data_IF_076334626988
#
_entry.id   IF_076334626988
#
_cell.length_a   1.000
_cell.length_b   1.000
_cell.length_c   1.000
_cell.angle_alpha   90.00
_cell.angle_beta   90.00
_cell.angle_gamma   90.00
#
_symmetry.space_group_name_H-M   'P 1'
#
loop_
_entity.id
_entity.type
_entity.pdbx_description
1 polymer ?
#
# COMPACT_ATOMS: atom_id res chain seq x y z
N UNK A 1 -30.12 -17.67 -22.39
CA UNK A 1 -29.35 -18.24 -21.50
C UNK A 1 -28.57 -16.86 -20.68
N UNK A 2 -28.87 -16.08 -19.58
CA UNK A 2 -28.03 -14.84 -18.76
C UNK A 2 -27.10 -15.67 -18.70
N UNK A 3 -25.85 -15.34 -19.32
CA UNK A 3 -24.65 -15.72 -18.28
C UNK A 3 -24.54 -14.95 -16.86
N UNK A 4 -24.50 -15.59 -15.66
CA UNK A 4 -24.48 -15.30 -14.22
C UNK A 4 -23.17 -14.53 -14.31
N UNK A 5 -23.57 -13.27 -14.23
CA UNK A 5 -21.72 -12.23 -14.20
C UNK A 5 -21.38 -12.99 -12.69
N UNK A 6 -20.09 -13.64 -13.38
CA UNK A 6 -19.26 -14.26 -12.11
C UNK A 6 -18.94 -12.83 -11.55
N UNK A 7 -19.63 -12.64 -10.37
CA UNK A 7 -19.66 -11.82 -9.43
C UNK A 7 -17.91 -11.43 -8.62
N UNK A 8 -16.77 -12.86 -8.60
CA UNK A 8 -15.66 -12.72 -8.35
C UNK A 8 -14.52 -12.38 -9.33
N UNK A 9 -15.00 -11.76 -10.36
CA UNK A 9 -14.02 -11.06 -11.03
C UNK A 9 -13.88 -9.64 -11.94
N UNK A 10 -13.23 -8.83 -12.09
CA UNK A 10 -13.23 -7.29 -12.69
C UNK A 10 -13.68 -7.30 -13.83
N UNK A 11 -14.66 -6.70 -14.33
CA UNK A 11 -15.31 -6.44 -15.29
C UNK A 11 -14.74 -6.20 -16.95
N UNK A 12 -13.25 -5.34 -16.44
CA UNK A 12 -12.11 -4.71 -17.30
C UNK A 12 -11.03 -5.40 -17.07
N UNK A 13 -9.95 -5.04 -17.77
CA UNK A 13 -8.82 -5.04 -18.14
C UNK A 13 -8.42 -3.72 -17.36
N UNK A 14 -8.88 -2.42 -17.61
CA UNK A 14 -8.88 -0.86 -16.91
C UNK A 14 -9.19 -1.11 -15.30
N UNK A 15 -10.14 -2.09 -15.26
CA UNK A 15 -10.92 -2.04 -13.75
C UNK A 15 -9.81 -2.50 -13.14
N UNK A 16 -9.09 -3.43 -13.41
CA UNK A 16 -8.57 -4.60 -12.37
C UNK A 16 -7.13 -3.79 -12.66
N UNK A 17 -6.63 -2.72 -13.52
CA UNK A 17 -5.40 -1.91 -12.90
C UNK A 17 -5.42 -0.88 -12.41
N UNK A 18 -6.95 0.23 -12.53
CA UNK A 18 -7.60 0.91 -11.58
C UNK A 18 -7.32 0.44 -9.96
N UNK A 19 -8.01 -1.23 -10.01
CA UNK A 19 -8.01 -1.49 -8.74
C UNK A 19 -6.49 -1.78 -7.90
N UNK A 20 -5.97 -2.39 -8.72
CA UNK A 20 -4.60 -2.69 -8.03
C UNK A 20 -3.50 -1.51 -7.76
N UNK A 21 -3.82 -0.44 -9.04
CA UNK A 21 -2.98 0.97 -8.85
C UNK A 21 -3.65 1.39 -7.06
N UNK A 22 -4.85 1.07 -6.90
CA UNK A 22 -5.59 2.20 -6.09
C UNK A 22 -5.24 0.81 -4.54
N UNK A 23 -4.75 -0.19 -5.16
CA UNK A 23 -4.52 -0.87 -3.71
C UNK A 23 -2.69 -0.73 -3.37
N UNK A 24 -2.14 -0.74 -4.55
CA UNK A 24 -0.78 0.14 -4.50
C UNK A 24 -0.82 1.40 -3.80
N UNK A 25 -1.20 2.76 -4.95
CA UNK A 25 -1.11 4.10 -4.17
C UNK A 25 -1.36 4.55 -2.82
N UNK A 26 -1.23 4.71 -1.66
CA UNK A 26 -1.71 4.94 -0.35
C UNK A 26 -0.87 5.40 -0.14
N UNK A 27 -1.12 5.54 1.42
CA UNK A 27 0.33 6.73 2.64
C UNK A 27 1.18 6.74 2.15
N UNK A 28 1.84 5.05 1.22
CA UNK A 28 3.00 4.67 1.54
C UNK A 28 3.69 5.62 0.29
N UNK A 29 2.80 6.23 -0.77
CA UNK A 29 3.25 7.13 -1.66
C UNK A 29 3.30 8.54 -1.36
N UNK A 30 1.85 8.79 -0.77
CA UNK A 30 1.69 10.00 -0.46
C UNK A 30 3.05 11.33 0.67
N UNK A 31 2.64 9.71 1.47
CA UNK A 31 3.83 10.34 2.96
C UNK A 31 4.91 9.27 2.98
N UNK A 32 4.96 8.64 2.92
CA UNK A 32 6.24 7.64 3.18
C UNK A 32 7.08 7.71 2.29
N UNK A 33 7.00 8.05 1.13
CA UNK A 33 7.77 7.86 0.24
C UNK A 33 8.65 9.32 -0.05
N UNK A 34 7.85 10.13 0.08
CA UNK A 34 8.31 11.79 -0.17
C UNK A 34 9.65 11.70 1.77
N UNK A 35 8.60 11.36 2.92
CA UNK A 35 9.31 11.61 4.07
C UNK A 35 11.10 10.26 3.57
N UNK A 36 10.84 8.98 3.30
CA UNK A 36 12.06 8.46 3.22
C UNK A 36 13.09 9.12 2.24
N UNK A 37 12.56 9.55 1.45
CA UNK A 37 12.91 10.39 -0.18
C UNK A 37 14.00 11.81 0.77
N UNK A 38 13.33 12.51 1.53
CA UNK A 38 13.25 13.20 2.20
C UNK A 38 15.01 13.09 3.25
N UNK A 39 14.52 11.96 4.23
CA UNK A 39 15.37 11.66 5.02
C UNK A 39 17.02 10.93 4.18
N UNK A 40 16.50 10.47 3.12
CA UNK A 40 18.16 9.31 2.61
C UNK A 40 18.05 9.90 1.37
N UNK A 41 18.71 11.45 0.79
CA UNK A 41 19.43 11.66 0.55
C UNK A 41 18.64 12.18 -1.09
N UNK A 42 17.51 12.28 -1.30
CA UNK A 42 17.07 12.93 -2.12
C UNK A 42 17.01 12.29 -3.64
N UNK A 43 17.50 12.32 -5.15
CA UNK A 43 17.57 11.78 -6.19
C UNK A 43 18.68 10.42 -5.87
N UNK A 44 19.41 10.33 -5.15
CA UNK A 44 19.78 8.89 -4.95
C UNK A 44 19.08 7.62 -4.29
N UNK A 45 18.32 7.95 -3.49
CA UNK A 45 16.96 7.00 -2.78
C UNK A 45 16.15 7.19 -4.21
N UNK A 46 16.00 7.63 -4.99
CA UNK A 46 14.98 7.49 -6.07
C UNK A 46 15.52 6.22 -7.17
N UNK A 47 16.69 6.68 -7.47
CA UNK A 47 17.81 5.72 -8.56
C UNK A 47 17.51 4.56 -7.79
N UNK A 48 17.88 4.35 -6.55
CA UNK A 48 17.74 2.56 -5.93
C UNK A 48 16.41 2.40 -5.89
N UNK A 49 15.31 2.96 -5.43
CA UNK A 49 13.94 3.10 -5.24
C UNK A 49 13.65 2.14 -6.57
N UNK A 50 13.51 3.39 -7.52
CA UNK A 50 13.53 2.66 -9.29
C UNK A 50 14.17 1.69 -9.69
N UNK A 51 15.72 0.89 -9.25
CA UNK A 51 15.72 -0.43 -9.70
C UNK A 51 15.21 -1.47 -8.41
N UNK A 52 14.98 -1.14 -7.32
CA UNK A 52 13.86 -2.47 -6.66
C UNK A 52 12.63 -2.66 -7.50
N UNK A 53 12.09 -1.78 -7.97
CA UNK A 53 10.82 -1.60 -8.28
C UNK A 53 10.47 -2.07 -9.67
N UNK A 54 12.08 -1.92 -10.27
CA UNK A 54 11.83 -2.82 -11.91
C UNK A 54 12.08 -4.18 -11.60
N UNK A 55 12.91 -4.86 -10.79
CA UNK A 55 12.74 -6.04 -9.71
C UNK A 55 11.84 -6.74 -9.40
N UNK A 56 11.01 -6.23 -8.49
CA UNK A 56 10.05 -6.62 -7.77
C UNK A 56 8.58 -6.51 -8.77
N UNK A 57 8.40 -5.50 -9.54
CA UNK A 57 7.45 -5.52 -10.73
C UNK A 57 7.43 -6.36 -11.57
N UNK A 58 8.72 -7.38 -11.84
CA UNK A 58 8.51 -7.85 -13.02
C UNK A 58 8.58 -9.32 -12.33
N UNK A 59 9.30 -9.56 -11.15
CA UNK A 59 8.93 -11.24 -10.81
C UNK A 59 7.70 -11.22 -9.36
N UNK A 60 8.16 -10.12 -8.42
CA UNK A 60 7.39 -10.22 -6.85
C UNK A 60 5.91 -10.57 -7.04
N UNK A 61 5.48 -8.98 -7.35
CA UNK A 61 3.93 -8.82 -7.90
C UNK A 61 3.55 -9.39 -8.50
N UNK A 62 4.05 -9.92 -10.20
CA UNK A 62 3.21 -11.19 -10.70
C UNK A 62 2.88 -12.07 -10.24
N UNK A 63 4.19 -12.83 -9.66
CA UNK A 63 4.18 -14.00 -8.66
C UNK A 63 3.08 -14.09 -7.59
N UNK A 64 2.77 -13.32 -6.84
CA UNK A 64 1.16 -13.13 -5.96
C UNK A 64 0.33 -13.00 -7.02
N UNK A 65 0.14 -12.10 -8.07
CA UNK A 65 -1.46 -12.22 -8.84
C UNK A 65 -1.02 -13.59 -9.66
N UNK A 66 0.01 -14.50 -9.59
CA UNK A 66 -0.46 -15.99 -10.69
C UNK A 66 -0.81 -16.68 -9.65
N UNK A 67 -0.50 -16.60 -7.88
CA UNK A 67 -0.43 -17.80 -6.88
C UNK A 67 -2.31 -17.56 -6.71
N UNK A 68 -2.78 -15.87 -6.93
CA UNK A 68 -4.22 -15.76 -6.08
C UNK A 68 -5.06 -16.13 -7.27
N UNK A 69 -4.60 -15.82 -8.66
CA UNK A 69 -5.68 -16.56 -10.16
C UNK A 69 -5.65 -18.10 -10.08
N UNK A 70 -4.19 -18.69 -9.82
CA UNK A 70 -4.16 -20.26 -10.10
C UNK A 70 -4.94 -20.91 -8.80
N UNK A 71 -5.17 -19.84 -7.49
CA UNK A 71 -5.70 -20.56 -6.04
C UNK A 71 -7.35 -20.36 -5.93
N UNK A 72 -8.00 -19.05 -7.28
CA UNK A 72 -8.82 -18.23 -6.75
C UNK A 72 -9.23 -18.17 -6.12
N UNK A 73 -9.05 -17.88 -5.09
CA UNK A 73 -9.47 -17.42 -3.68
C UNK A 73 -7.92 -16.44 -2.99
N UNK A 74 -8.58 -15.68 -1.55
CA UNK A 74 -7.01 -15.62 -0.74
C UNK A 74 -5.83 -15.87 -0.60
N UNK A 75 -5.63 -15.29 0.39
CA UNK A 75 -4.00 -15.64 1.13
C UNK A 75 -4.06 -17.36 1.53
N UNK A 76 -5.12 -17.74 2.48
CA UNK A 76 -4.77 -18.84 2.88
C UNK A 76 -4.94 -20.16 1.76
N UNK A 77 -5.74 -20.34 0.59
CA UNK A 77 -6.08 -20.74 -0.09
C UNK A 77 -4.89 -20.91 -1.05
N UNK A 78 -3.82 -19.32 -1.63
CA UNK A 78 -2.92 -19.85 -2.32
C UNK A 78 -2.08 -20.24 -1.70
N UNK A 79 -1.69 -20.05 0.03
CA UNK A 79 -0.74 -20.91 0.02
C UNK A 79 -0.48 -22.03 0.46
N UNK A 80 -2.06 -22.42 0.95
CA UNK A 80 -2.35 -24.00 0.50
C UNK A 80 -2.06 -24.52 -0.65
N UNK A 81 -2.42 -24.43 -1.79
CA UNK A 81 -2.19 -24.60 -3.30
C UNK A 81 -1.22 -24.70 -3.69
N UNK A 82 -0.16 -24.08 -3.11
CA UNK A 82 1.40 -23.69 -3.85
C UNK A 82 2.06 -24.76 -3.12
N UNK A 83 1.93 -25.15 -1.89
CA UNK A 83 2.97 -26.11 -0.88
C UNK A 83 1.93 -27.43 -1.12
N UNK A 84 0.54 -27.95 -1.78
CA UNK A 84 0.18 -28.52 -1.94
C UNK A 84 1.00 -29.65 -3.14
N UNK A 85 1.78 -28.88 -3.71
CA UNK A 85 2.37 -29.09 -4.99
C UNK A 85 3.39 -30.27 -4.57
N UNK A 86 3.53 -30.40 -3.44
CA UNK A 86 4.04 -31.29 -2.29
C UNK A 86 3.87 -32.30 -1.63
N UNK A 87 2.86 -31.88 -1.71
CA UNK A 87 1.89 -33.26 -1.36
C UNK A 87 0.82 -32.95 -0.46
N UNK A 88 -0.55 -33.35 -0.21
CA UNK A 88 -1.58 -32.65 0.93
C UNK A 88 -0.77 -32.72 2.46
N UNK A 89 -0.14 -33.22 2.41
CA UNK A 89 0.66 -32.62 4.22
C UNK A 89 1.11 -31.21 4.03
N UNK A 90 1.49 -31.07 3.25
CA UNK A 90 2.71 -29.53 2.49
C UNK A 90 1.34 -28.41 2.74
N UNK A 91 0.39 -29.02 1.79
CA UNK A 91 -0.56 -28.17 1.46
C UNK A 91 -0.91 -27.70 3.18
N UNK A 92 -1.64 -28.42 3.52
CA UNK A 92 -2.40 -28.21 5.00
C UNK A 92 -1.49 -27.49 6.04
N UNK A 93 0.18 -27.43 5.87
CA UNK A 93 0.80 -26.44 7.01
C UNK A 93 1.47 -25.51 5.88
N UNK A 94 0.67 -25.05 4.14
CA UNK A 94 1.22 -23.73 3.80
C UNK A 94 -0.30 -23.34 4.26
N UNK A 95 -1.20 -23.61 4.19
CA UNK A 95 -2.50 -23.20 4.86
C UNK A 95 -2.41 -22.29 6.37
N UNK A 96 -1.49 -23.36 6.72
CA UNK A 96 -1.54 -22.75 8.38
C UNK A 96 -0.20 -21.91 8.44
N UNK A 97 0.76 -21.76 7.76
CA UNK A 97 1.39 -20.79 7.73
C UNK A 97 0.70 -19.46 7.07
N UNK A 98 -0.01 -19.41 5.80
CA UNK A 98 -0.52 -18.35 5.23
C UNK A 98 -1.55 -17.34 6.29
N UNK A 99 -1.85 -17.47 7.38
CA UNK A 99 -2.25 -17.15 8.61
C UNK A 99 -1.42 -15.81 9.15
N UNK A 100 -0.45 -15.97 9.25
CA UNK A 100 1.00 -15.22 9.85
C UNK A 100 0.86 -13.76 8.47
N UNK A 101 0.95 -13.73 7.31
CA UNK A 101 0.58 -12.61 5.98
C UNK A 101 -0.92 -12.10 6.21
N UNK A 102 -1.60 -13.16 6.47
CA UNK A 102 -3.22 -12.29 6.51
C UNK A 102 -3.18 -12.00 8.16
N UNK A 103 -3.13 -12.22 9.07
CA UNK A 103 -2.57 -11.51 10.27
C UNK A 103 -2.09 -9.95 9.61
N UNK A 104 -0.83 -10.17 9.29
CA UNK A 104 -0.16 -9.01 9.23
C UNK A 104 -1.13 -7.78 8.41
N UNK A 105 -1.65 -8.71 6.98
CA UNK A 105 -2.73 -7.58 6.56
C UNK A 105 -3.75 -6.86 7.27
N UNK A 106 -4.69 -7.95 8.16
CA UNK A 106 -5.50 -7.21 9.15
C UNK A 106 -4.93 -6.21 9.89
N UNK A 107 -3.54 -6.64 10.66
CA UNK A 107 -3.17 -5.41 11.73
C UNK A 107 -2.53 -4.56 10.79
N UNK A 108 -1.78 -4.37 9.60
CA UNK A 108 -1.48 -2.80 8.94
C UNK A 108 -2.95 -2.04 8.99
N UNK A 109 -4.10 -2.81 8.77
CA UNK A 109 -5.40 -2.30 7.84
C UNK A 109 -6.09 -1.86 9.57
N UNK A 110 -5.71 -1.88 10.74
CA UNK A 110 -6.26 -1.21 11.75
C UNK A 110 -5.60 -0.12 12.23
N UNK A 111 -3.93 -0.28 12.14
CA UNK A 111 -2.83 1.05 12.32
C UNK A 111 -3.20 2.04 10.95
N UNK A 112 -3.63 1.74 9.66
CA UNK A 112 -3.79 2.22 8.68
C UNK A 112 -5.17 3.48 8.79
N UNK A 113 -6.10 2.16 9.33
CA UNK A 113 -7.90 3.52 9.47
C UNK A 113 -7.56 4.70 10.28
N UNK A 114 -6.45 3.92 11.65
CA UNK A 114 -6.60 5.60 12.66
C UNK A 114 -5.96 6.63 11.45
N UNK A 115 -4.74 6.52 10.76
CA UNK A 115 -4.08 7.88 9.94
C UNK A 115 -5.04 8.31 9.07
N UNK A 116 -6.21 7.43 8.21
CA UNK A 116 -7.33 7.71 7.56
C UNK A 116 -8.09 7.99 8.27
N UNK A 117 -8.45 8.01 9.57
CA UNK A 117 -9.22 8.90 10.27
C UNK A 117 -8.96 10.23 10.74
N UNK A 118 -7.39 10.16 11.09
CA UNK A 118 -6.72 11.90 11.01
C UNK A 118 -7.09 12.78 9.33
N UNK A 119 -6.87 11.71 8.57
CA UNK A 119 -6.77 12.58 6.78
C UNK A 119 -8.54 13.07 6.75
N UNK A 120 -9.41 12.08 7.08
CA UNK A 120 -10.49 12.78 7.32
C UNK A 120 -10.59 14.10 8.44
N UNK A 121 -10.47 13.86 9.48
CA UNK A 121 -10.66 15.09 10.51
C UNK A 121 -9.99 16.19 9.76
N UNK A 122 -8.63 16.25 9.41
CA UNK A 122 -8.50 17.15 8.45
C UNK A 122 -9.10 17.45 7.53
N UNK A 123 -9.73 17.11 6.58
CA UNK A 123 -10.74 17.25 5.50
C UNK A 123 -11.85 18.31 6.03
N UNK A 124 -12.51 17.40 6.66
CA UNK A 124 -13.45 18.41 7.36
C UNK A 124 -13.14 19.37 7.97
N UNK A 125 -12.04 19.61 9.22
CA UNK A 125 -11.37 20.69 9.81
C UNK A 125 -11.06 22.16 8.85
N UNK A 126 -10.75 21.51 7.15
CA UNK A 126 -10.31 22.54 6.30
C UNK A 126 -12.15 22.98 5.88
N UNK A 127 -12.67 22.04 5.89
CA UNK A 127 -14.38 22.35 4.97
C UNK A 127 -15.02 23.52 5.67
N UNK A 128 -14.59 23.37 6.91
CA UNK A 128 -15.19 23.99 8.34
C UNK A 128 -14.25 25.66 8.36
N UNK A 129 -12.98 25.31 7.92
CA UNK A 129 -12.23 26.26 8.19
C UNK A 129 -11.63 26.71 9.36
N UNK A 130 -11.81 25.55 10.31
CA UNK A 130 -10.91 25.30 11.59
C UNK A 130 -9.51 25.25 11.74
N UNK A 131 -9.06 24.31 10.67
CA UNK A 131 -7.59 23.97 10.06
C UNK A 131 -6.90 25.22 9.88
N UNK A 132 -7.42 26.15 8.83
CA UNK A 132 -6.72 27.45 8.39
C UNK A 132 -6.77 28.66 9.47
N UNK A 133 -7.25 28.56 10.55
CA UNK A 133 -7.14 29.60 11.95
C UNK A 133 -6.58 28.98 13.03
N UNK A 134 -6.52 27.50 12.85
CA UNK A 134 -5.33 27.21 14.07
C UNK A 134 -3.88 27.10 14.24
N UNK A 135 -3.46 26.98 15.18
CA UNK A 135 -1.95 26.28 14.87
C UNK A 135 -1.80 25.20 15.04
N UNK A 136 -0.95 25.10 14.07
CA UNK A 136 -1.17 23.42 13.04
C UNK A 136 -0.68 22.25 14.03
N UNK A 137 0.43 22.67 14.71
CA UNK A 137 1.21 21.67 15.67
C UNK A 137 0.17 21.43 17.13
N UNK A 138 -0.71 22.69 17.53
CA UNK A 138 -1.66 22.59 18.63
C UNK A 138 -2.74 22.00 18.32
N UNK A 139 -3.40 22.01 16.88
CA UNK A 139 -4.44 21.42 16.15
C UNK A 139 -4.42 20.10 16.50
N UNK A 140 -3.20 19.05 15.43
CA UNK A 140 -2.48 17.83 16.00
C UNK A 140 -2.78 17.27 16.76
N UNK A 141 -2.27 18.00 18.24
CA UNK A 141 -1.82 17.51 19.10
C UNK A 141 -3.25 17.34 19.78
N UNK A 142 -4.14 18.34 19.61
CA UNK A 142 -5.72 18.31 20.24
C UNK A 142 -6.34 17.50 20.23
N UNK A 143 -6.04 15.95 19.53
CA UNK A 143 -7.00 15.00 18.82
C UNK A 143 -5.41 13.88 19.23
N UNK A 144 -4.76 13.98 18.84
CA UNK A 144 -3.49 13.04 18.48
C UNK A 144 -3.26 12.26 19.77
N UNK A 145 -3.20 13.05 20.63
CA UNK A 145 -2.98 12.99 22.16
C UNK A 145 -3.66 12.34 23.28
N UNK A 146 -5.20 12.74 22.90
CA UNK A 146 -6.15 12.48 23.66
C UNK A 146 -6.93 10.76 23.04
N UNK A 147 -7.38 10.19 23.86
CA UNK A 147 -7.91 8.48 23.18
C UNK A 147 -9.43 9.48 22.90
N UNK A 148 -9.38 8.59 22.19
CA UNK A 148 -11.13 8.63 21.88
C UNK A 148 -11.69 9.70 21.08
N UNK A 149 -10.78 10.67 20.79
CA UNK A 149 -11.02 12.08 20.10
C UNK A 149 -11.49 12.03 18.82
N UNK A 150 -11.35 10.92 18.57
CA UNK A 150 -11.96 10.89 16.59
C UNK A 150 -12.80 9.99 16.31
N UNK A 151 -12.88 8.93 17.14
CA UNK A 151 -14.27 7.76 16.75
C UNK A 151 -15.18 8.47 16.05
N UNK A 152 -15.94 9.05 15.91
CA UNK A 152 -16.89 9.48 14.57
C UNK A 152 -16.42 9.51 13.74
N UNK A 153 -15.30 9.58 13.13
CA UNK A 153 -14.46 10.01 11.77
C UNK A 153 -13.65 8.79 11.61
N UNK A 154 -13.52 8.03 12.77
CA UNK A 154 -12.64 6.48 12.95
C UNK A 154 -14.39 5.46 11.99
N UNK A 155 -15.02 5.84 13.02
CA UNK A 155 -16.68 4.78 12.18
C UNK A 155 -16.92 4.80 10.89
N UNK A 156 -16.62 5.88 10.57
CA UNK A 156 -17.17 6.76 8.71
C UNK A 156 -15.78 6.07 8.30
N UNK A 157 -15.03 6.07 8.52
CA UNK A 157 -13.58 5.50 8.12
C UNK A 157 -13.87 4.50 7.52
N UNK A 158 -13.78 3.05 8.64
CA UNK A 158 -14.22 2.00 9.03
C UNK A 158 -15.46 1.41 7.96
N UNK A 159 -16.35 1.84 8.54
CA UNK A 159 -17.81 1.10 7.86
C UNK A 159 -17.65 1.80 6.33
N UNK A 160 -17.67 2.79 6.17
CA UNK A 160 -17.90 3.86 4.44
C UNK A 160 -16.97 2.65 3.81
N UNK A 161 -15.26 2.44 4.30
CA UNK A 161 -14.89 1.72 3.18
C UNK A 161 -14.81 -0.22 2.92
N UNK A 162 -15.26 -0.65 4.35
CA UNK A 162 -16.12 -1.79 3.90
C UNK A 162 -17.51 -2.31 3.58
N UNK A 163 -18.49 -1.13 3.37
CA UNK A 163 -19.55 -0.64 2.62
C UNK A 163 -19.65 -0.33 1.11
N UNK A 164 -17.73 0.06 0.98
CA UNK A 164 -17.43 -0.40 -0.62
C UNK A 164 -17.04 -1.68 -1.12
N UNK A 165 -16.58 -2.42 0.29
CA UNK A 165 -16.32 -4.51 -0.37
C UNK A 165 -17.86 -4.96 -0.63
N UNK A 166 -18.72 -4.66 -0.19
CA UNK A 166 -19.93 -5.30 0.12
C UNK A 166 -20.30 -6.27 -1.19
N UNK A 167 -20.29 -5.98 -2.11
CA UNK A 167 -19.95 -6.35 -3.99
C UNK A 167 -18.68 -7.12 -3.98
N UNK A 168 -17.66 -7.17 -3.43
CA UNK A 168 -16.28 -7.58 -4.16
C UNK A 168 -15.81 -7.14 -4.72
N UNK A 169 -14.81 -7.52 -5.75
CA UNK A 169 -14.60 -6.95 -7.12
C UNK A 169 -15.20 -6.30 -7.72
N UNK A 170 -16.38 -6.46 -8.02
CA UNK A 170 -17.05 -4.88 -8.66
C UNK A 170 -17.29 -4.13 -7.83
N UNK A 171 -17.19 -3.95 -6.81
CA UNK A 171 -17.45 -2.56 -6.06
C UNK A 171 -16.12 -1.87 -5.47
N UNK A 172 -15.32 -2.87 -5.55
CA UNK A 172 -13.67 -2.17 -5.18
C UNK A 172 -13.30 -1.60 -7.13
N UNK A 173 -13.54 -2.38 -8.36
CA UNK A 173 -13.52 -1.73 -9.66
C UNK A 173 -14.40 -0.30 -9.77
N UNK A 174 -15.52 -0.46 -9.31
CA UNK A 174 -16.36 1.19 -9.20
C UNK A 174 -15.86 2.45 -8.89
N UNK A 175 -15.34 2.15 -7.21
CA UNK A 175 -14.74 2.73 -6.81
C UNK A 175 -13.78 3.60 -7.22
N UNK A 176 -12.76 2.79 -7.52
CA UNK A 176 -11.18 3.37 -7.83
C UNK A 176 -10.99 3.39 -9.35
N UNK A 177 -11.72 3.70 -10.44
CA UNK A 177 -12.27 3.96 -11.31
C UNK A 177 -12.44 5.50 -11.57
N UNK A 178 -13.11 6.19 -10.16
CA UNK A 178 -13.15 7.21 -10.00
C UNK A 178 -12.36 8.04 -8.89
N UNK A 179 -12.01 7.14 -7.95
CA UNK A 179 -11.00 7.57 -7.37
C UNK A 179 -9.72 7.86 -7.56
N UNK A 180 -9.19 6.61 -7.98
CA UNK A 180 -7.46 6.91 -8.64
C UNK A 180 -7.48 7.85 -10.05
N UNK A 181 -8.55 8.21 -11.37
CA UNK A 181 -7.82 9.30 -11.35
C UNK A 181 -7.87 10.36 -11.03
N UNK A 182 -9.19 11.20 -10.17
CA UNK A 182 -9.07 12.29 -9.34
C UNK A 182 -8.19 12.12 -8.81
N UNK A 183 -7.82 11.08 -7.58
CA UNK A 183 -6.49 11.49 -7.16
C UNK A 183 -5.31 11.92 -7.70
N UNK A 184 -5.02 11.80 -9.49
CA UNK A 184 -3.52 11.74 -9.83
C UNK A 184 -3.78 13.31 -10.38
N UNK A 185 -5.21 13.71 -10.61
CA UNK A 185 -5.58 14.79 -11.66
C UNK A 185 -5.46 16.15 -10.37
N UNK A 186 -5.84 15.75 -8.80
CA UNK A 186 -5.81 16.53 -8.01
C UNK A 186 -4.15 17.14 -7.94
N UNK A 187 -3.23 15.82 -7.23
CA UNK A 187 -1.96 16.17 -6.93
C UNK A 187 -1.15 16.60 -8.45
N UNK A 188 -1.60 16.38 -9.83
CA UNK A 188 -0.98 17.06 -10.86
C UNK A 188 -1.38 18.82 -10.85
N UNK A 189 -2.50 19.34 -9.99
CA UNK A 189 -3.31 20.83 -9.71
C UNK A 189 -1.94 20.92 -8.75
N UNK A 190 -1.76 20.25 -7.97
CA UNK A 190 -1.09 20.90 -6.18
C UNK A 190 0.67 20.84 -7.21
N UNK A 191 1.23 20.30 -7.45
CA UNK A 191 2.25 20.10 -8.09
C UNK A 191 2.93 21.52 -9.04
N UNK A 192 1.92 21.80 -10.18
CA UNK A 192 1.56 22.52 -10.71
C UNK A 192 1.60 23.97 -9.91
N UNK A 193 0.80 23.74 -8.69
CA UNK A 193 0.78 25.43 -7.68
C UNK A 193 2.03 25.15 -7.20
N UNK A 194 2.67 24.31 -6.82
CA UNK A 194 3.96 23.99 -5.58
C UNK A 194 5.01 24.97 -6.87
N UNK A 195 5.26 24.33 -8.05
CA UNK A 195 5.96 24.67 -8.68
C UNK A 195 6.43 26.42 -8.76
N UNK A 196 5.48 27.08 -8.46
CA UNK A 196 5.40 28.22 -8.33
C UNK A 196 5.61 29.15 -7.24
N UNK A 197 6.19 28.55 -5.72
CA UNK A 197 6.31 28.77 -4.80
C UNK A 197 7.83 29.56 -4.89
N UNK A 198 8.01 30.58 -4.08
CA UNK A 198 9.77 30.63 -4.24
C UNK A 198 10.74 29.82 -3.12
N UNK A 199 11.56 29.18 -3.84
CA UNK A 199 12.67 28.33 -3.20
C UNK A 199 12.43 27.03 -3.69
N UNK A 200 11.32 26.56 -4.34
CA UNK A 200 10.52 25.16 -4.67
C UNK A 200 11.60 24.55 -5.62
N UNK A 201 12.54 25.62 -6.78
CA UNK A 201 13.98 25.19 -7.43
C UNK A 201 14.80 24.08 -6.75
N UNK A 202 15.37 24.39 -5.36
CA UNK A 202 16.05 23.84 -4.43
C UNK A 202 15.27 22.53 -3.79
N UNK A 203 14.20 22.36 -4.26
CA UNK A 203 13.49 21.08 -3.61
C UNK A 203 13.44 20.04 -4.77
N UNK A 204 13.65 20.47 -5.90
CA UNK A 204 13.40 19.83 -7.72
C UNK A 204 14.58 19.29 -7.09
N UNK A 205 15.55 20.54 -7.65
CA UNK A 205 17.41 20.03 -7.21
C UNK A 205 17.50 18.92 -6.45
N UNK A 206 17.30 18.43 -5.54
CA UNK A 206 17.27 17.87 -3.86
C UNK A 206 16.57 16.34 -4.58
N UNK A 207 15.58 16.72 -5.29
CA UNK A 207 14.81 15.47 -5.59
C UNK A 207 15.33 14.51 -6.94
N UNK A 208 15.89 15.49 -8.01
CA UNK A 208 16.66 15.06 -9.41
C UNK A 208 18.11 14.86 -9.07
N UNK A 209 18.95 15.70 -8.65
CA UNK A 209 20.52 16.04 -8.59
C UNK A 209 20.71 14.57 -7.66
N UNK A 210 21.28 13.41 -7.86
CA UNK A 210 22.23 12.51 -6.60
C UNK A 210 23.16 12.99 -6.59
N UNK A 211 23.04 12.76 -5.32
CA UNK A 211 24.36 12.69 -4.52
C UNK A 211 24.74 11.32 -4.52
N UNK A 212 25.75 11.38 -5.34
CA UNK A 212 26.54 10.07 -5.19
C UNK A 212 27.25 9.43 -4.21
N UNK A 213 27.51 9.76 -3.40
CA UNK A 213 28.23 9.70 -1.96
C UNK A 213 27.69 9.13 -1.24
N UNK A 214 26.29 8.98 -1.81
CA UNK A 214 25.07 8.32 -0.22
C UNK A 214 24.63 6.85 -0.66
N UNK A 215 25.03 6.95 -2.08
CA UNK A 215 25.39 5.05 -2.85
C UNK A 215 26.18 4.21 -1.85
N UNK A 216 27.23 4.91 -1.00
CA UNK A 216 28.06 3.93 -0.32
C UNK A 216 27.73 3.27 0.95
N UNK A 217 26.39 4.62 1.31
CA UNK A 217 25.89 3.97 2.77
C UNK A 217 24.65 2.63 2.05
N UNK A 218 24.88 1.61 3.19
CA UNK A 218 24.24 0.11 2.74
C UNK A 218 22.66 0.80 3.30
N UNK A 219 22.44 1.53 4.06
CA UNK A 219 20.84 1.89 4.80
C UNK A 219 20.08 2.45 4.06
N UNK A 220 20.74 2.85 2.75
CA UNK A 220 20.02 3.97 1.76
C UNK A 220 19.29 2.58 0.78
N UNK A 221 20.16 1.70 0.78
CA UNK A 221 19.73 0.76 -0.37
C UNK A 221 18.62 0.13 0.64
N UNK A 222 18.49 -0.67 1.88
CA UNK A 222 17.64 -1.36 2.51
C UNK A 222 16.46 0.02 2.65
N UNK A 223 16.56 1.20 2.98
CA UNK A 223 15.39 2.08 3.44
C UNK A 223 15.02 1.89 1.61
N UNK A 224 15.24 1.99 0.60
CA UNK A 224 14.77 1.93 -0.74
C UNK A 224 14.02 1.06 -1.04
N UNK A 225 14.98 0.04 -0.64
CA UNK A 225 14.92 -1.25 -0.93
C UNK A 225 13.01 -1.96 -0.28
N UNK A 226 13.01 -1.31 1.28
CA UNK A 226 11.92 -1.54 2.22
C UNK A 226 10.55 -0.90 1.60
N UNK A 227 10.98 0.39 0.65
CA UNK A 227 9.73 1.34 0.53
C UNK A 227 9.30 0.58 -0.95
N UNK A 228 9.90 0.15 -1.75
CA UNK A 228 9.56 -0.55 -2.84
C UNK A 228 8.55 -1.70 -2.43
N UNK A 229 8.98 -2.39 -1.52
CA UNK A 229 8.11 -3.71 -0.70
C UNK A 229 6.95 -2.99 -0.36
N UNK A 230 7.03 -2.09 0.28
CA UNK A 230 5.62 -1.55 1.17
C UNK A 230 4.76 -1.17 -0.12
N UNK A 231 5.36 -0.10 -0.99
CA UNK A 231 4.80 0.99 -1.52
C UNK A 231 3.81 -0.35 -3.21
N UNK A 232 4.35 -1.13 -3.32
CA UNK A 232 4.00 -2.36 -4.43
C UNK A 232 2.98 -3.30 -3.74
N UNK A 233 3.19 -3.38 -2.31
CA UNK A 233 2.19 -4.10 -1.45
C UNK A 233 2.39 -5.04 -1.73
N UNK A 234 3.60 -6.12 -1.98
CA UNK A 234 4.19 -7.21 -2.02
C UNK A 234 4.61 -7.90 -0.29
N UNK A 235 3.71 -7.96 -0.22
CA UNK A 235 3.51 -8.58 1.52
C UNK A 235 3.18 -9.86 2.27
N UNK A 236 3.06 -11.37 0.65
CA UNK A 236 2.89 -12.19 0.71
C UNK A 236 1.13 -12.48 1.10
N UNK A 237 0.65 -11.44 1.09
CA UNK A 237 -1.43 -11.57 1.11
C UNK A 237 -2.31 -10.38 0.80
N UNK A 238 -1.72 -9.31 0.48
CA UNK A 238 -2.68 -8.10 -0.02
C UNK A 238 -2.99 -8.39 -1.48
N UNK A 239 -1.61 -8.38 -2.12
CA UNK A 239 -1.84 -8.62 -4.02
C UNK A 239 -2.30 -10.12 -4.75
N UNK A 240 -2.54 -10.92 -3.73
CA UNK A 240 -3.00 -12.32 -4.00
C UNK A 240 -4.30 -12.11 -4.04
N UNK A 241 -5.39 -11.53 -3.25
CA UNK A 241 -6.65 -11.22 -3.99
C UNK A 241 -6.84 -10.82 -5.11
N UNK A 242 -5.95 -9.82 -5.58
CA UNK A 242 -6.87 -9.19 -6.82
C UNK A 242 -6.16 -10.14 -7.42
N UNK A 243 -5.32 -10.77 -7.81
CA UNK A 243 -4.70 -11.92 -8.62
C UNK A 243 -5.78 -13.04 -8.50
N UNK A 244 -6.53 -13.01 -7.72
CA UNK A 244 -7.88 -14.41 -7.89
C UNK A 244 -8.65 -13.10 -8.42
N UNK A 245 -9.19 -12.11 -8.54
CA UNK A 245 -9.93 -11.59 -9.21
C UNK A 245 -9.52 -11.33 -10.65
N UNK A 246 -8.24 -11.20 -11.30
CA UNK A 246 -7.66 -11.19 -12.78
C UNK A 246 -8.00 -12.78 -13.19
N UNK A 247 -8.56 -12.00 -14.90
CA UNK A 247 -8.74 -12.83 -15.53
C UNK A 247 -7.51 -13.87 -16.23
N UNK A 248 -7.99 -14.75 -16.55
CA UNK A 248 -6.79 -16.16 -17.12
C UNK A 248 -6.19 -15.51 -18.23
N UNK A 249 -7.07 -14.62 -19.17
CA UNK A 249 -6.57 -14.06 -21.00
C UNK A 249 -5.14 -13.00 -20.09
N UNK A 250 -5.25 -12.53 -18.90
CA UNK A 250 -4.22 -11.42 -18.79
C UNK A 250 -2.64 -12.00 -18.44
N UNK A 251 -2.20 -10.83 -19.00
CA UNK A 251 -0.63 -11.40 -18.93
C UNK A 251 -0.08 -10.55 -17.05
N UNK A 252 0.01 -11.42 -16.18
CA UNK A 252 -0.22 -10.94 -14.71
C UNK A 252 1.38 -10.10 -15.24
N UNK A 253 2.60 -10.38 -15.51
CA UNK A 253 3.64 -10.01 -15.43
C UNK A 253 3.52 -8.33 -16.28
N UNK A 254 2.48 -8.45 -17.20
CA UNK A 254 2.38 -7.33 -17.72
C UNK A 254 1.49 -5.71 -17.29
N UNK A 255 0.68 -6.67 -16.56
CA UNK A 255 -0.42 -6.14 -15.46
C UNK A 255 0.44 -5.61 -14.37
N UNK A 256 1.37 -6.16 -13.60
CA UNK A 256 2.36 -5.63 -11.95
C UNK A 256 3.14 -4.95 -12.60
N UNK A 257 3.79 -5.27 -13.92
CA UNK A 257 4.24 -3.93 -14.83
C UNK A 257 3.67 -2.51 -14.43
N UNK A 258 2.67 -2.48 -15.03
CA UNK A 258 1.35 -1.39 -15.26
C UNK A 258 1.54 -0.74 -13.91
N UNK A 259 0.60 -1.64 -12.92
CA UNK A 259 0.43 -1.40 -11.60
C UNK A 259 1.26 -0.93 -11.01
N UNK A 260 2.96 -0.81 -10.87
CA UNK A 260 4.20 -0.64 -10.44
C UNK A 260 4.67 0.26 -11.14
N UNK A 261 4.41 1.12 -12.53
CA UNK A 261 4.41 2.03 -13.18
C UNK A 261 3.69 3.62 -12.33
N UNK A 262 2.27 3.15 -12.63
CA UNK A 262 1.24 3.89 -11.69
C UNK A 262 1.41 4.34 -10.39
N UNK A 263 1.89 3.46 -9.94
CA UNK A 263 2.43 3.45 -8.24
C UNK A 263 3.54 4.36 -8.21
N UNK A 264 4.46 4.21 -8.98
CA UNK A 264 6.06 5.00 -8.90
C UNK A 264 5.51 6.51 -9.62
N UNK A 265 4.68 6.45 -10.62
CA UNK A 265 4.11 8.02 -11.08
C UNK A 265 3.64 8.41 -10.01
N UNK A 266 2.45 7.97 -8.99
CA UNK A 266 2.00 8.43 -7.54
C UNK A 266 2.97 8.93 -6.50
N UNK A 267 4.01 7.98 -6.64
CA UNK A 267 5.06 8.73 -5.08
C UNK A 267 5.57 9.78 -5.74
N UNK A 268 5.89 9.70 -7.13
CA UNK A 268 6.99 10.92 -7.57
C UNK A 268 6.14 11.89 -7.64
N UNK A 269 4.47 12.65 -8.31
CA UNK A 269 4.07 13.56 -8.29
C UNK A 269 3.64 13.82 -7.15
N UNK A 270 3.01 13.21 -5.35
CA UNK A 270 2.98 13.31 -4.67
C UNK A 270 4.72 14.26 -4.28
N UNK A 271 5.63 13.11 -4.13
CA UNK A 271 6.87 14.00 -4.04
C UNK A 271 6.89 15.38 -4.62
N UNK A 272 6.80 16.15 -6.20
CA UNK A 272 7.02 16.91 -6.65
C UNK A 272 5.61 17.87 -5.40
N UNK A 273 4.73 17.74 -4.85
CA UNK A 273 3.87 18.44 -4.29
C UNK A 273 4.96 18.92 -2.87
N UNK A 274 5.25 17.49 -1.82
CA UNK A 274 5.70 17.77 -0.73
C UNK A 274 6.91 18.58 -0.67
N UNK A 275 8.21 17.89 -1.22
CA UNK A 275 9.77 18.29 -0.88
C UNK A 275 9.40 19.58 -1.14
N UNK A 276 9.47 20.28 -2.65
CA UNK A 276 9.43 21.29 -2.72
C UNK A 276 8.94 22.52 -2.02
N UNK A 277 7.34 22.08 -1.72
CA UNK A 277 6.96 22.15 -0.81
C UNK A 277 7.63 22.49 0.79
N UNK A 278 8.08 21.66 1.19
CA UNK A 278 8.93 21.87 2.26
C UNK A 278 10.13 22.48 2.28
N UNK A 279 10.64 22.30 1.44
CA UNK A 279 12.12 23.47 0.78
C UNK A 279 11.68 24.98 0.65
N UNK A 280 10.81 25.17 0.04
CA UNK A 280 9.63 26.78 -0.13
C UNK A 280 10.20 27.28 1.77
N UNK A 281 9.52 26.62 2.26
CA UNK A 281 8.78 27.16 3.95
C UNK A 281 10.37 26.63 4.46
N UNK A 282 11.26 26.32 4.36
CA UNK A 282 12.51 26.02 5.41
C UNK A 282 11.59 24.58 6.67
N UNK A 283 11.20 23.92 6.09
CA UNK A 283 10.41 22.46 6.91
C UNK A 283 10.61 21.19 6.57
N UNK A 284 10.84 20.81 7.42
CA UNK A 284 11.90 19.10 7.44
C UNK A 284 10.97 18.40 7.06
N UNK A 285 11.39 17.57 5.55
CA UNK A 285 10.54 16.55 4.98
C UNK A 285 11.01 15.30 5.84
N UNK A 286 11.73 15.63 6.66
CA UNK A 286 12.04 13.90 7.40
C UNK A 286 11.39 13.85 8.54
N UNK A 287 9.90 14.45 8.79
CA UNK A 287 9.27 15.05 10.45
C UNK A 287 8.27 13.78 10.76
N UNK A 288 8.04 12.58 9.57
CA UNK A 288 7.16 11.39 10.01
C UNK A 288 5.53 11.77 9.93
N UNK A 289 4.57 11.36 10.89
CA UNK A 289 3.46 11.90 10.93
C UNK A 289 3.53 13.56 10.92
N UNK A 290 3.93 14.25 11.42
CA UNK A 290 3.73 15.59 11.59
C UNK A 290 3.92 16.29 10.29
N UNK A 291 4.58 15.71 9.51
CA UNK A 291 4.54 15.91 7.57
C UNK A 291 3.35 16.78 6.90
N UNK A 292 2.25 15.44 6.89
CA UNK A 292 0.56 15.54 6.72
C UNK A 292 -0.25 16.65 7.63
N UNK A 293 0.37 16.69 8.96
CA UNK A 293 -0.60 17.26 10.11
C UNK A 293 -0.30 18.22 10.18
N UNK A 294 1.04 18.65 10.43
CA UNK A 294 2.07 20.07 10.98
C UNK A 294 2.18 20.92 9.71
N UNK A 295 3.56 20.26 9.00
CA UNK A 295 4.05 20.92 7.93
C UNK A 295 2.90 20.93 6.77
N UNK A 296 2.66 20.36 5.99
CA UNK A 296 1.57 20.57 5.01
C UNK A 296 0.20 21.49 5.32
N UNK A 297 -0.61 21.62 6.59
CA UNK A 297 -1.62 22.73 6.65
C UNK A 297 -0.49 23.92 7.10
N UNK A 298 0.48 24.30 7.82
CA UNK A 298 0.96 25.43 8.01
C UNK A 298 1.89 26.37 6.81
N UNK A 299 2.04 25.13 5.67
CA UNK A 299 2.12 25.72 4.37
C UNK A 299 1.02 25.98 3.48
N UNK A 300 -0.35 25.30 3.60
CA UNK A 300 -1.58 25.76 2.85
C UNK A 300 -2.39 26.87 3.84
N UNK A 301 -2.07 26.99 4.99
CA UNK A 301 -2.30 28.33 5.36
C UNK A 301 -1.70 29.56 5.16
N UNK A 302 -0.53 29.44 4.49
CA UNK A 302 0.14 30.59 4.27
C UNK A 302 -0.11 31.21 2.73
N UNK A 303 -0.67 30.07 2.11
CA UNK A 303 -0.33 30.37 0.60
C UNK A 303 -1.65 30.73 0.09
N UNK A 304 -2.05 31.56 -1.05
CA UNK A 304 -3.33 31.80 -1.47
C UNK A 304 -4.31 31.22 -1.87
N UNK A 305 -5.43 30.67 -1.61
CA UNK A 305 -6.54 30.34 -1.62
C UNK A 305 -6.45 28.27 -0.67
N UNK A 306 -5.32 28.77 0.21
CA UNK A 306 -4.98 27.62 0.63
C UNK A 306 -6.14 26.48 1.48
N UNK A 307 -7.72 27.00 1.68
CA UNK A 307 -8.17 26.23 2.07
C UNK A 307 -8.81 25.39 0.73
N UNK A 308 -8.98 26.02 -0.40
CA UNK A 308 -9.13 25.31 -1.76
C UNK A 308 -8.28 23.96 -1.29
N UNK A 309 -6.89 24.29 -1.83
CA UNK A 309 -5.57 23.14 -1.75
C UNK A 309 -5.42 22.21 -0.49
N UNK A 310 -5.62 22.46 0.63
CA UNK A 310 -5.78 21.64 1.45
C UNK A 310 -7.17 20.83 1.01
N UNK A 311 -8.61 21.49 1.02
CA UNK A 311 -9.54 20.26 0.59
C UNK A 311 -9.15 19.11 -0.26
N UNK A 312 -8.78 19.85 -1.55
CA UNK A 312 -8.81 19.08 -2.21
C UNK A 312 -7.12 17.89 -2.04
N UNK A 313 -6.26 18.26 -1.41
CA UNK A 313 -4.96 17.19 -0.73
C UNK A 313 -6.08 16.40 -0.61
N UNK A 314 -6.86 16.49 1.07
CA UNK A 314 -7.13 15.56 1.93
C UNK A 314 -8.21 14.75 1.55
N UNK A 315 -9.22 15.45 0.02
CA UNK A 315 -9.83 14.14 -0.92
C UNK A 315 -9.22 13.41 -1.43
N UNK A 316 -8.26 13.44 -2.05
CA UNK A 316 -7.12 12.66 -2.97
C UNK A 316 -6.44 11.82 -1.76
N UNK A 317 -5.61 12.07 -0.58
CA UNK A 317 -5.75 11.37 0.65
C UNK A 317 -6.46 10.26 1.25
N UNK A 318 -7.89 10.92 1.26
CA UNK A 318 -8.94 9.75 1.02
C UNK A 318 -8.96 8.57 0.64
N UNK A 319 -9.12 8.95 -1.08
CA UNK A 319 -8.79 8.50 -1.89
C UNK A 319 -8.05 7.41 -2.04
N UNK A 320 -6.81 7.59 -1.29
CA UNK A 320 -5.45 7.01 -1.55
C UNK A 320 -5.92 5.83 -0.26
N UNK A 321 -6.29 5.90 0.86
CA UNK A 321 -6.31 5.71 1.91
C UNK A 321 -7.64 4.41 2.20
N UNK A 322 -8.40 4.87 1.39
CA UNK A 322 -9.81 4.04 1.25
C UNK A 322 -9.31 3.00 0.62
N UNK A 323 -8.62 2.77 -0.71
CA UNK A 323 -8.09 2.48 -1.96
C UNK A 323 -7.38 1.00 -1.23
N UNK A 324 -6.39 1.83 -0.52
CA UNK A 324 -5.92 0.46 0.22
C UNK A 324 -6.02 -0.05 1.52
N UNK A 325 -7.03 0.38 1.88
CA UNK A 325 -7.88 -0.26 3.26
C UNK A 325 -8.77 -1.11 2.40
N UNK A 326 -9.55 -1.35 1.25
CA UNK A 326 -9.82 -1.60 0.66
C UNK A 326 -9.41 -2.95 0.35
N UNK A 327 -8.39 -3.12 0.25
CA UNK A 327 -7.21 -4.18 -0.21
C UNK A 327 -7.30 -4.83 1.03
N UNK A 328 -7.02 -4.38 1.90
CA UNK A 328 -6.20 -4.93 2.96
C UNK A 328 -7.47 -5.69 3.81
N UNK A 329 -8.86 -5.17 3.69
CA UNK A 329 -9.95 -5.68 4.21
C UNK A 329 -10.53 -7.19 3.37
N UNK A 330 -10.30 -6.55 1.77
CA UNK A 330 -10.41 -7.81 1.10
C UNK A 330 -9.48 -9.42 0.97
N UNK A 331 -8.46 -8.97 1.32
CA UNK A 331 -7.45 -10.14 1.88
C UNK A 331 -8.19 -10.98 2.33
N UNK A 332 -8.58 -10.27 3.97
CA UNK A 332 -9.13 -11.08 5.08
C UNK A 332 -10.26 -12.11 4.56
N UNK A 333 -11.03 -10.83 4.06
CA UNK A 333 -12.32 -11.11 4.22
C UNK A 333 -12.79 -12.55 2.76
N UNK A 334 -11.52 -12.31 1.92
CA UNK A 334 -11.80 -13.39 1.08
C UNK A 334 -11.56 -14.62 1.71
N UNK A 335 -10.03 -14.35 2.15
CA UNK A 335 -9.47 -15.77 2.52
C UNK A 335 -10.49 -16.65 3.83
N UNK A 336 -11.07 -15.76 4.49
CA UNK A 336 -12.09 -16.04 5.75
C UNK A 336 -12.86 -16.84 4.89
N UNK A 337 -13.76 -16.28 4.11
CA UNK A 337 -14.81 -17.00 2.99
C UNK A 337 -14.49 -18.04 2.95
N UNK A 338 -13.59 -18.49 1.90
CA UNK A 338 -12.56 -19.25 1.63
C UNK A 338 -12.65 -20.72 2.98
N UNK A 339 -11.90 -20.33 3.58
CA UNK A 339 -12.09 -21.28 5.06
C UNK A 339 -12.89 -21.50 5.87
N UNK A 340 -13.86 -20.68 5.44
CA UNK A 340 -15.15 -20.94 6.40
C UNK A 340 -16.71 -20.75 5.42
N UNK A 341 -16.94 -21.80 4.50
CA UNK A 341 -17.63 -21.90 3.73
C UNK A 341 -19.15 -21.45 4.10
N UNK A 342 -19.62 -21.60 5.17
CA UNK A 342 -20.48 -21.16 6.07
C UNK A 342 -21.18 -19.89 6.30
N UNK A 343 -20.30 -18.94 6.31
CA UNK A 343 -19.67 -17.38 6.45
C UNK A 343 -20.90 -16.96 5.45
N UNK A 344 -21.34 -15.83 5.34
CA UNK A 344 -21.88 -15.22 4.59
C UNK A 344 -21.02 -13.81 4.57
N UNK A 345 -20.83 -12.99 3.27
CA UNK A 345 -20.11 -11.98 3.30
C UNK A 345 -20.29 -10.77 4.40
N UNK A 346 -21.35 -10.32 4.50
CA UNK A 346 -22.25 -9.71 5.18
C UNK A 346 -21.38 -10.01 6.66
N UNK A 347 -21.66 -11.16 6.93
CA UNK A 347 -21.14 -11.71 8.51
C UNK A 347 -19.73 -11.31 8.69
N UNK A 348 -19.07 -11.65 7.38
CA UNK A 348 -17.34 -11.55 7.69
C UNK A 348 -16.85 -10.46 7.34
N UNK A 349 -17.72 -8.76 6.90
CA UNK A 349 -17.52 -7.93 6.92
C UNK A 349 -17.69 -6.84 8.27
N UNK A 350 -18.83 -7.98 8.93
CA UNK A 350 -19.71 -7.58 10.44
C UNK A 350 -18.56 -7.89 11.53
N UNK A 351 -17.52 -9.03 11.37
CA UNK A 351 -16.49 -9.65 12.01
C UNK A 351 -15.20 -8.08 11.77
N UNK A 352 -14.89 -7.89 10.74
CA UNK A 352 -13.80 -6.74 10.08
C UNK A 352 -13.94 -6.10 10.64
N UNK A 353 -15.06 -5.22 10.79
CA UNK A 353 -15.57 -4.30 11.73
C UNK A 353 -15.50 -4.03 12.81
N UNK A 354 -15.85 -4.93 13.52
CA UNK A 354 -15.70 -4.84 15.05
C UNK A 354 -13.94 -5.30 15.38
N UNK A 355 -13.70 -6.03 14.39
CA UNK A 355 -12.36 -6.30 15.19
C UNK A 355 -11.70 -4.98 14.60
N UNK A 356 -11.76 -4.29 13.62
CA UNK A 356 -10.91 -3.10 13.39
C UNK A 356 -11.21 -1.77 13.94
N UNK A 357 -12.45 -1.74 14.36
CA UNK A 357 -12.76 -1.47 15.72
C UNK A 357 -12.58 -1.08 16.79
N UNK A 358 -12.25 -2.66 17.23
CA UNK A 358 -12.26 -2.91 18.60
C UNK A 358 -10.82 -2.44 18.85
N UNK A 359 -9.35 -2.51 18.03
CA UNK A 359 -8.42 -2.32 18.29
C UNK A 359 -8.06 -1.40 18.33
N UNK A 360 -8.87 -0.51 16.97
CA UNK A 360 -8.24 0.42 16.65
C UNK A 360 -8.46 1.71 17.55
N UNK A 361 -9.48 1.68 17.83
CA UNK A 361 -10.32 2.97 19.21
C UNK A 361 -9.29 2.70 20.00
N UNK A 362 -8.36 1.50 20.85
CA UNK A 362 -7.29 1.73 21.90
C UNK A 362 -6.07 2.70 21.23
N UNK A 363 -6.20 2.85 19.82
CA UNK A 363 -4.90 3.01 19.28
C UNK A 363 -5.24 4.70 18.54
N UNK A 364 -5.98 5.43 18.98
CA UNK A 364 -6.35 6.93 18.58
C UNK A 364 -5.76 7.76 18.73
N UNK A 365 -3.95 7.55 20.08
CA UNK A 365 -3.32 8.58 20.07
C UNK A 365 -1.65 8.10 18.98
N UNK A 366 -0.92 9.05 19.06
CA UNK A 366 0.08 8.37 18.20
C UNK A 366 1.16 7.63 19.34
N UNK A 367 0.83 7.81 20.78
CA UNK A 367 1.75 7.03 21.39
C UNK A 367 1.49 5.37 21.37
N UNK A 368 0.08 4.97 21.37
CA UNK A 368 -0.48 3.76 21.26
C UNK A 368 -0.30 3.37 19.52
N UNK A 369 -0.49 4.35 18.79
CA UNK A 369 -0.74 4.32 16.97
C UNK A 369 1.08 3.74 16.94
N UNK A 370 2.13 4.66 17.10
CA UNK A 370 3.87 3.59 16.68
C UNK A 370 3.86 3.12 17.36
N UNK A 371 3.95 2.42 18.44
CA UNK A 371 4.26 0.78 19.04
C UNK A 371 3.63 -0.37 17.98
N UNK A 372 2.27 0.41 17.77
CA UNK A 372 1.62 -1.28 16.50
C UNK A 372 2.44 -1.10 15.34
N UNK A 373 2.19 -0.05 14.86
CA UNK A 373 3.00 -0.13 13.83
C UNK A 373 4.10 -0.60 13.42
N UNK A 374 5.31 -0.13 14.48
CA UNK A 374 6.26 -0.56 14.63
C UNK A 374 5.89 -2.46 14.51
N UNK A 375 5.77 -2.75 15.20
CA UNK A 375 5.72 -4.23 15.78
C UNK A 375 4.84 -5.05 14.03
N UNK A 376 4.10 -4.26 13.51
CA UNK A 376 3.34 -4.64 11.70
C UNK A 376 4.66 -4.34 11.27
N UNK A 377 4.98 -3.36 11.41
CA UNK A 377 6.18 -3.00 10.09
C UNK A 377 7.74 -3.98 10.17
N UNK A 378 7.80 -3.67 11.23
CA UNK A 378 9.29 -4.45 11.73
C UNK A 378 9.29 -5.80 11.72
N UNK A 379 8.29 -6.69 12.18
CA UNK A 379 8.46 -7.64 12.25
C UNK A 379 7.17 -9.10 11.71
N UNK A 380 5.93 -8.32 11.51
CA UNK A 380 4.93 -9.16 10.61
C UNK A 380 5.00 -9.08 9.17
N UNK A 381 5.00 -7.60 8.53
CA UNK A 381 5.06 -7.80 7.61
C UNK A 381 6.68 -8.06 6.43
N UNK A 382 7.94 -8.14 6.76
CA UNK A 382 8.60 -8.20 6.40
C UNK A 382 8.84 -10.13 6.32
N UNK A 383 8.43 -10.55 7.83
CA UNK A 383 8.38 -12.04 7.54
C UNK A 383 7.19 -12.29 7.01
N UNK A 384 5.69 -12.23 6.54
CA UNK A 384 4.99 -12.45 5.68
C UNK A 384 5.64 -12.10 4.48
N UNK A 385 6.08 -11.47 3.49
CA UNK A 385 6.51 -11.05 2.32
C UNK A 385 7.65 -11.87 2.07
N UNK A 386 9.07 -12.44 3.13
CA UNK A 386 9.83 -13.68 2.65
C UNK A 386 9.41 -15.12 2.79
N UNK A 387 8.07 -14.97 3.82
CA UNK A 387 7.23 -16.31 3.52
C UNK A 387 6.40 -16.83 2.23
N UNK A 388 5.86 -15.79 1.90
CA UNK A 388 5.14 -15.43 0.32
C UNK A 388 6.66 -15.78 -0.55
N UNK A 389 7.24 -15.30 -0.86
CA UNK A 389 8.64 -15.36 -1.34
C UNK A 389 9.52 -16.70 -1.23
N UNK A 390 9.38 -17.31 -0.11
CA UNK A 390 10.41 -18.65 -0.24
C UNK A 390 8.77 -19.50 -0.55
N UNK A 391 7.66 -19.66 -0.55
CA UNK A 391 6.75 -20.38 -0.28
C UNK A 391 6.75 -20.64 -1.82
N UNK A 392 6.98 -19.04 -3.10
CA UNK A 392 6.33 -19.34 -4.27
C UNK A 392 7.74 -19.93 -4.97
N UNK A 393 8.89 -19.48 -4.86
CA UNK A 393 9.95 -19.91 -5.28
C UNK A 393 10.95 -21.23 -5.04
N UNK A 394 10.90 -21.52 -3.45
CA UNK A 394 11.49 -22.47 -2.97
C UNK A 394 10.57 -23.91 -2.63
N UNK A 395 9.31 -23.71 -2.29
CA UNK A 395 8.37 -24.78 -2.12
C UNK A 395 7.58 -24.92 -2.95
N UNK A 396 7.11 -24.16 -3.98
CA UNK A 396 6.34 -24.70 -5.23
C UNK A 396 7.30 -25.16 -5.91
N UNK A 397 6.56 -26.53 -6.67
CA UNK A 397 6.73 -27.23 -7.80
C UNK A 397 7.35 -25.74 -8.93
N UNK A 398 8.43 -26.14 -9.48
CA UNK A 398 9.05 -24.77 -10.47
C UNK A 398 8.07 -25.05 -11.78
N UNK A 399 7.76 -26.16 -12.43
CA UNK A 399 7.09 -26.13 -13.79
C UNK A 399 5.41 -25.44 -13.32
N UNK A 400 5.17 -25.61 -12.08
CA UNK A 400 3.86 -25.16 -11.71
C UNK A 400 3.46 -23.68 -11.71
N UNK A 401 4.44 -23.21 -10.56
CA UNK A 401 4.79 -21.60 -10.69
C UNK A 401 5.05 -21.04 -12.11
N UNK A 402 5.56 -21.68 -12.90
CA UNK A 402 5.87 -20.93 -14.62
C UNK A 402 4.17 -21.67 -14.93
N UNK A 403 3.42 -22.52 -14.88
CA UNK A 403 2.40 -22.48 -15.52
C UNK A 403 1.63 -21.64 -14.86
N UNK A 404 1.03 -21.30 -13.80
CA UNK A 404 0.75 -20.09 -13.13
C UNK A 404 0.96 -18.75 -13.85
N UNK A 405 2.17 -18.45 -13.82
CA UNK A 405 2.52 -17.34 -14.64
C UNK A 405 2.42 -17.20 -15.80
N UNK A 406 2.28 -18.55 -16.63
CA UNK A 406 2.37 -18.31 -18.19
C UNK A 406 0.93 -18.35 -18.28
N UNK A 407 0.05 -18.39 -17.69
CA UNK A 407 -1.87 -18.06 -17.82
C UNK A 407 -1.42 -16.61 -18.61
N UNK A 408 -2.42 -16.77 -19.71
CA UNK A 408 -3.03 -15.54 -20.61
C UNK A 408 -1.48 -14.58 -21.01
N UNK A 409 -0.14 -15.07 -21.14
CA UNK A 409 1.05 -14.23 -20.41
C UNK A 409 1.51 -14.28 -22.56
N UNK A 410 1.45 -13.03 -22.68
CA UNK A 410 1.47 -12.59 -24.15
C UNK A 410 3.32 -12.74 -24.51
N UNK A 411 4.20 -13.36 -23.51
CA UNK A 411 5.26 -13.52 -23.48
C UNK A 411 6.07 -14.87 -22.82
N UNK A 412 6.12 -15.62 -22.97
CA UNK A 412 6.50 -17.06 -22.17
C UNK A 412 7.92 -16.52 -21.13
N UNK A 413 7.43 -16.83 -20.07
CA UNK A 413 8.74 -16.87 -18.81
C UNK A 413 9.02 -17.83 -18.37
N UNK A 414 10.48 -18.15 -18.60
CA UNK A 414 11.27 -19.53 -18.49
C UNK A 414 11.92 -18.95 -17.59
N UNK A 415 13.08 -20.46 -17.39
CA UNK A 415 14.11 -20.26 -16.54
C UNK A 415 14.64 -19.14 -16.02
N UNK A 416 14.82 -17.79 -16.67
CA UNK A 416 15.90 -16.64 -16.47
C UNK A 416 14.75 -16.10 -15.63
N UNK A 417 13.80 -15.65 -15.64
CA UNK A 417 12.50 -15.65 -14.90
C UNK A 417 12.34 -16.49 -13.23
N UNK A 418 12.33 -17.16 -13.39
CA UNK A 418 12.39 -18.04 -12.29
C UNK A 418 13.36 -17.89 -11.54
N UNK A 419 14.87 -17.99 -12.21
CA UNK A 419 15.91 -17.85 -11.36
C UNK A 419 16.57 -16.33 -10.98
N UNK A 420 15.82 -15.24 -11.15
CA UNK A 420 15.95 -14.04 -10.50
C UNK A 420 14.77 -13.54 -9.72
N UNK A 421 13.80 -14.66 -9.43
CA UNK A 421 12.66 -15.15 -8.30
C UNK A 421 13.72 -15.29 -7.43
N UNK A 422 14.51 -16.69 -7.37
CA UNK A 422 14.77 -17.78 -6.69
C UNK A 422 16.18 -17.20 -6.34
N UNK A 423 17.02 -16.43 -6.92
CA UNK A 423 18.06 -15.86 -6.59
C UNK A 423 18.64 -14.48 -6.56
N UNK A 424 17.52 -13.66 -6.75
CA UNK A 424 17.48 -12.43 -6.84
C UNK A 424 16.83 -11.66 -5.84
N UNK A 425 15.08 -12.26 -6.18
CA UNK A 425 14.06 -11.51 -5.02
C UNK A 425 14.19 -12.13 -3.67
N UNK A 426 14.23 -13.47 -4.03
CA UNK A 426 14.33 -14.36 -2.82
C UNK A 426 15.45 -13.80 -1.45
N UNK A 427 16.29 -13.61 -1.98
CA UNK A 427 17.25 -12.97 -1.49
C UNK A 427 17.22 -11.44 -0.71
N UNK A 428 16.69 -10.44 -2.12
CA UNK A 428 16.72 -9.74 -0.97
C UNK A 428 15.25 -9.29 -0.11
N UNK A 429 14.04 -10.00 0.00
CA UNK A 429 13.11 -10.41 0.64
C UNK A 429 14.14 -10.72 2.24
N UNK A 430 14.74 -11.75 1.67
CA UNK A 430 15.13 -12.38 3.49
C UNK A 430 15.84 -11.42 4.28
N UNK A 431 17.25 -10.68 2.80
CA UNK A 431 17.94 -9.81 3.86
C UNK A 431 16.89 -8.58 4.40
N UNK A 432 16.13 -8.36 3.81
CA UNK A 432 15.39 -6.84 4.52
C UNK A 432 14.25 -7.71 5.75
N UNK A 433 14.10 -8.90 5.53
CA UNK A 433 13.45 -9.25 6.68
C UNK A 433 14.37 -9.16 7.80
N UNK A 434 15.81 -9.52 7.60
CA UNK A 434 16.83 -9.71 8.51
C UNK A 434 17.43 -8.51 9.43
N UNK A 435 17.24 -7.34 7.95
CA UNK A 435 17.53 -5.83 8.68
C UNK A 435 16.42 -5.60 9.53
N UNK A 436 15.30 -6.10 9.48
CA UNK A 436 14.39 -5.60 9.76
C UNK A 436 13.82 -5.55 11.39
N UNK A 437 14.35 -7.03 11.44
CA UNK A 437 14.27 -8.02 12.72
C UNK A 437 15.71 -7.48 13.81
N UNK A 438 16.66 -7.23 13.09
CA UNK A 438 17.85 -6.90 14.00
C UNK A 438 18.49 -5.56 14.12
N UNK A 439 17.98 -5.24 13.34
CA UNK A 439 18.28 -3.42 13.54
C UNK A 439 16.85 -2.97 13.83
N UNK A 440 15.88 -3.67 13.87
CA UNK A 440 14.45 -2.57 14.46
C UNK A 440 14.07 -1.42 13.50
N UNK A 441 13.98 -1.90 12.26
CA UNK A 441 14.06 -0.51 10.68
C UNK A 441 12.67 -1.09 10.38
N UNK A 442 11.87 -0.27 10.83
CA UNK A 442 10.33 -0.05 10.37
C UNK A 442 10.46 0.57 8.46
N UNK A 443 9.87 -0.15 7.75
CA UNK A 443 9.76 -0.05 6.47
C UNK A 443 8.26 0.75 6.24
#
# INVERSE_FOLDING_TARGET
>A
MEKKKNTKSFASRWGFILASVGSAVGMANVWGFPNKMGSNGGGAFLLIYLLFVVIFSYVGLPAEFAMGRRAATGTLGAYENAWATRGKGAGRAGGLLGWLPLAGSMCIAIGYAVIVTYVLKALVDSLVGTLMTADAAEWFASFSAQPYSVVPYHIIVVVGTLLTLFLGAHSIEKSNKVMMPLFFLIFVVLAVRVAFLPGAGEGYSFMFAPRWDMLKDPMIWIWAMGQAFFSLSVTGSGMIVYGAYLSKDEDVVGVAQNTALFDTIAAVVAALVIIPACFSYGLDVGAGPSLLFVTLPTILQDIPFGRFFAVILYIAMIFAGVSSLQNMFEAVAESLLHKFPKLSRTAVLVILCVVCLGFGLGMETISEWGPWMDLVSIYIIPIGATLGAVSWFYVMKKDELLSAVNTGSRRRRGELWYSIGRYVYVPLAVILCCVALFKHVAF
#
